data_IF_978362571618
#
_entry.id   IF_978362571618
#
_cell.length_a   1.000
_cell.length_b   1.000
_cell.length_c   1.000
_cell.angle_alpha   90.00
_cell.angle_beta   90.00
_cell.angle_gamma   90.00
#
_symmetry.space_group_name_H-M   'P 1'
#
loop_
_entity.id
_entity.type
_entity.pdbx_description
1 polymer ?
#
# COMPACT_ATOMS: atom_id res chain seq x y z
N UNK A 1 16.00 20.97 27.71
CA UNK A 1 14.54 20.97 27.44
C UNK A 1 14.40 21.64 25.73
N UNK A 2 14.66 20.94 24.61
CA UNK A 2 15.22 21.12 23.35
C UNK A 2 13.22 21.25 22.91
N UNK A 3 13.04 22.43 22.16
CA UNK A 3 11.88 22.54 21.79
C UNK A 3 11.86 21.66 20.51
N UNK A 4 11.07 21.08 19.74
CA UNK A 4 10.40 20.23 18.47
C UNK A 4 9.71 21.63 17.88
N UNK A 5 10.29 21.71 16.80
CA UNK A 5 9.80 22.59 15.76
C UNK A 5 8.09 22.33 15.19
N UNK A 6 6.92 23.59 15.78
CA UNK A 6 5.64 23.22 15.80
C UNK A 6 5.57 23.85 14.14
N UNK A 7 5.33 22.88 13.12
CA UNK A 7 4.84 23.05 12.04
C UNK A 7 3.23 22.98 11.50
N UNK A 8 3.17 24.52 12.02
CA UNK A 8 2.21 25.26 11.91
C UNK A 8 2.45 26.29 10.24
N UNK A 9 1.49 25.65 9.29
CA UNK A 9 1.82 27.02 8.37
C UNK A 9 0.15 27.61 8.09
N UNK A 10 -0.24 29.40 9.08
CA UNK A 10 -0.93 29.72 8.96
C UNK A 10 -1.42 30.41 7.71
N UNK A 11 -2.13 30.29 6.92
CA UNK A 11 -3.07 30.69 5.97
C UNK A 11 -3.58 31.57 6.26
N UNK A 12 -3.11 32.68 6.40
CA UNK A 12 -4.23 34.31 6.70
C UNK A 12 -5.18 34.69 5.84
N UNK A 13 -6.51 34.85 4.92
CA UNK A 13 -7.16 35.50 4.63
C UNK A 13 -7.62 36.45 4.52
N UNK A 14 -7.42 37.60 4.12
CA UNK A 14 -8.09 39.14 4.61
C UNK A 14 -8.97 39.34 3.59
N UNK A 15 -10.18 39.37 3.81
CA UNK A 15 -11.33 39.52 3.31
C UNK A 15 -12.07 41.12 4.00
N UNK A 16 -11.84 41.80 3.23
CA UNK A 16 -12.77 43.80 3.94
C UNK A 16 -13.92 43.56 3.37
N UNK A 17 -15.29 43.61 4.21
CA UNK A 17 -16.42 43.81 3.03
C UNK A 17 -16.88 45.51 4.12
N UNK A 18 -17.04 46.46 3.28
CA UNK A 18 -17.55 47.79 3.37
C UNK A 18 -18.97 47.79 2.88
N UNK A 19 -19.55 48.10 3.98
CA UNK A 19 -21.11 48.36 4.31
C UNK A 19 -21.42 50.05 4.47
N UNK A 20 -21.79 50.72 3.13
CA UNK A 20 -22.07 52.07 3.31
C UNK A 20 -23.39 52.51 3.73
N UNK A 21 -23.87 53.64 4.45
CA UNK A 21 -25.22 53.80 4.72
C UNK A 21 -24.97 55.43 4.36
N UNK A 22 -26.04 55.95 3.64
CA UNK A 22 -25.97 57.22 3.15
C UNK A 22 -25.50 58.88 3.97
N UNK A 23 -25.19 58.16 5.09
CA UNK A 23 -24.48 59.60 6.05
C UNK A 23 -23.54 58.80 6.48
N UNK A 24 -22.73 58.49 6.81
CA UNK A 24 -21.53 57.78 6.93
C UNK A 24 -20.84 56.32 6.58
N UNK A 25 -19.49 56.42 6.15
CA UNK A 25 -19.38 54.97 6.15
C UNK A 25 -18.45 54.69 7.28
N UNK A 26 -18.68 53.61 7.61
CA UNK A 26 -18.19 52.43 8.84
C UNK A 26 -17.28 51.30 7.51
N UNK A 27 -16.49 51.34 8.29
CA UNK A 27 -15.61 49.78 7.52
C UNK A 27 -15.46 49.15 8.50
N UNK A 28 -16.17 47.91 8.33
CA UNK A 28 -16.12 46.52 9.54
C UNK A 28 -15.48 46.10 8.69
N UNK A 29 -13.86 45.20 9.49
CA UNK A 29 -13.22 44.54 8.85
C UNK A 29 -12.74 43.60 10.01
N UNK A 30 -13.39 42.12 9.13
CA UNK A 30 -13.12 40.93 9.84
C UNK A 30 -11.92 40.07 9.49
N UNK A 31 -11.53 39.28 10.44
CA UNK A 31 -10.22 38.77 9.76
C UNK A 31 -10.96 37.10 10.13
N UNK A 32 -10.83 36.61 8.25
CA UNK A 32 -11.42 34.68 9.08
C UNK A 32 -10.29 34.07 9.09
N UNK A 33 -9.58 33.35 9.91
CA UNK A 33 -8.65 32.89 10.42
C UNK A 33 -8.97 31.18 9.83
N UNK A 34 -9.05 30.36 8.75
CA UNK A 34 -9.33 28.91 8.59
C UNK A 34 -8.15 28.42 9.05
N UNK A 35 -8.05 27.76 10.47
CA UNK A 35 -7.05 26.74 10.85
C UNK A 35 -7.35 25.43 10.30
N UNK A 36 -6.37 25.30 8.94
CA UNK A 36 -6.22 23.68 8.48
C UNK A 36 -5.04 23.18 9.82
N UNK A 37 -6.18 21.93 10.60
CA UNK A 37 -5.58 21.34 11.28
C UNK A 37 -4.57 20.61 10.50
N UNK A 38 -3.26 20.73 11.11
CA UNK A 38 -1.91 19.79 10.11
C UNK A 38 -2.24 18.50 10.98
N UNK A 39 -3.21 16.78 10.63
CA UNK A 39 -3.38 16.26 11.63
C UNK A 39 -1.98 15.35 11.18
N UNK A 40 -1.59 15.04 11.73
CA UNK A 40 -0.22 13.81 11.42
C UNK A 40 -0.21 12.76 11.12
N UNK A 41 0.70 12.36 10.30
CA UNK A 41 0.51 10.52 9.68
C UNK A 41 0.04 9.73 10.38
N UNK A 42 0.32 9.99 11.61
CA UNK A 42 0.33 8.73 12.52
C UNK A 42 -1.23 8.68 12.98
N UNK A 43 -1.53 9.96 13.30
CA UNK A 43 -3.25 10.21 13.53
C UNK A 43 -3.76 10.09 12.08
N UNK A 44 -3.39 10.21 11.10
CA UNK A 44 -4.38 9.74 9.85
C UNK A 44 -4.34 8.07 10.20
N UNK A 45 -3.18 7.18 10.10
CA UNK A 45 -2.61 6.24 10.45
C UNK A 45 -3.98 5.26 11.67
N UNK A 46 -3.72 6.24 12.86
CA UNK A 46 -4.79 5.75 13.91
C UNK A 46 -5.96 5.85 13.41
N UNK A 47 -6.46 6.34 12.80
CA UNK A 47 -8.18 6.62 12.19
C UNK A 47 -8.37 5.26 11.27
N UNK A 48 -7.54 5.38 10.50
CA UNK A 48 -7.48 4.14 9.90
C UNK A 48 -8.02 2.63 10.66
N UNK A 49 -6.99 2.92 11.41
CA UNK A 49 -6.68 0.99 11.97
C UNK A 49 -8.28 1.65 12.91
N UNK A 50 -8.41 2.48 13.73
CA UNK A 50 -9.92 2.81 14.44
C UNK A 50 -11.41 2.14 13.73
N UNK A 51 -11.27 2.66 11.98
CA UNK A 51 -12.00 2.22 11.06
C UNK A 51 -12.27 0.61 10.21
N UNK A 52 -10.87 0.01 10.77
CA UNK A 52 -10.70 -1.38 10.34
C UNK A 52 -11.83 -2.36 10.69
N UNK A 53 -12.34 -3.25 9.96
CA UNK A 53 -13.01 -4.12 10.05
C UNK A 53 -12.40 -5.36 10.10
N UNK A 54 -12.40 -6.09 11.48
CA UNK A 54 -11.23 -7.24 11.31
C UNK A 54 -12.12 -8.68 11.65
N UNK A 55 -13.72 -8.32 10.81
CA UNK A 55 -15.00 -9.35 10.37
C UNK A 55 -14.68 -10.23 11.25
N UNK A 56 -14.93 -10.40 12.23
CA UNK A 56 -14.62 -11.35 13.21
C UNK A 56 -13.43 -12.01 13.28
N UNK A 57 -12.46 -11.78 12.47
CA UNK A 57 -10.98 -12.48 12.44
C UNK A 57 -9.87 -12.36 13.85
N UNK A 58 -8.92 -12.80 14.18
CA UNK A 58 -8.12 -12.45 15.48
C UNK A 58 -7.00 -11.71 14.09
N UNK A 59 -6.53 -10.58 14.56
CA UNK A 59 -5.91 -9.58 13.68
C UNK A 59 -4.94 -8.42 14.28
N UNK A 60 -3.96 -8.13 14.24
CA UNK A 60 -2.94 -7.52 14.83
C UNK A 60 -2.42 -6.14 13.03
N UNK A 61 -3.02 -5.31 13.27
CA UNK A 61 -2.32 -3.73 12.34
C UNK A 61 -0.90 -3.37 13.67
N UNK A 62 -0.14 -2.84 13.08
CA UNK A 62 0.66 -2.17 13.23
C UNK A 62 1.43 -1.13 12.13
N UNK A 63 2.12 0.07 12.55
CA UNK A 63 2.97 0.42 11.32
C UNK A 63 4.36 0.49 11.71
N UNK A 64 4.92 1.09 10.55
CA UNK A 64 6.28 1.04 10.34
C UNK A 64 6.42 2.45 9.67
N UNK A 65 6.89 3.32 10.26
CA UNK A 65 6.98 4.42 9.99
C UNK A 65 8.37 4.81 9.54
N UNK A 66 8.92 5.46 8.20
CA UNK A 66 9.77 5.61 7.42
C UNK A 66 10.57 6.64 7.93
N UNK A 67 11.50 6.56 8.69
CA UNK A 67 12.56 7.45 9.03
C UNK A 67 13.85 7.23 8.23
N UNK A 68 14.06 8.89 7.68
CA UNK A 68 14.83 9.13 6.51
C UNK A 68 15.94 10.01 6.97
N UNK A 69 17.05 10.17 7.06
CA UNK A 69 18.31 10.98 7.15
C UNK A 69 18.00 11.75 6.16
N UNK A 70 18.00 12.77 5.84
CA UNK A 70 17.34 13.92 5.21
C UNK A 70 17.90 14.35 3.84
N UNK A 71 19.09 13.66 3.47
CA UNK A 71 19.91 13.98 2.16
C UNK A 71 20.06 12.56 1.15
N UNK A 72 19.36 11.43 1.95
CA UNK A 72 20.15 9.67 1.01
C UNK A 72 18.91 8.86 0.73
N UNK A 73 17.45 9.52 0.16
CA UNK A 73 16.71 8.43 -0.60
C UNK A 73 17.47 7.59 -0.94
N UNK A 74 18.51 7.67 -1.61
CA UNK A 74 19.28 6.87 -2.76
C UNK A 74 20.29 5.76 -1.93
N UNK A 75 20.05 6.00 -0.62
CA UNK A 75 20.83 4.72 0.15
C UNK A 75 19.82 3.64 0.73
N UNK A 76 18.91 4.48 1.10
CA UNK A 76 17.89 3.58 2.68
C UNK A 76 16.97 4.33 3.18
N UNK A 77 16.69 3.47 4.05
CA UNK A 77 15.68 4.06 5.37
C UNK A 77 15.48 3.51 6.41
N UNK A 78 15.43 4.05 7.41
CA UNK A 78 15.03 3.56 9.08
C UNK A 78 13.57 3.01 8.55
N UNK A 79 12.96 1.59 9.01
CA UNK A 79 11.83 1.55 9.65
C UNK A 79 11.68 1.69 10.72
N UNK A 80 11.15 2.14 11.18
CA UNK A 80 10.99 2.51 13.02
C UNK A 80 9.28 1.70 13.45
N UNK A 81 9.44 1.42 14.34
CA UNK A 81 7.89 0.78 14.71
C UNK A 81 7.38 1.51 15.29
N UNK A 82 6.26 2.07 14.69
CA UNK A 82 5.16 3.06 15.22
C UNK A 82 4.48 2.42 16.98
N UNK A 83 5.37 2.83 18.05
CA UNK A 83 4.77 1.97 19.04
C UNK A 83 3.13 1.77 19.56
N UNK A 84 2.83 3.53 19.18
CA UNK A 84 1.68 3.79 19.60
C UNK A 84 0.64 3.82 18.50
N UNK A 85 0.72 3.49 17.38
CA UNK A 85 -0.09 3.02 16.46
C UNK A 85 -0.04 2.05 15.49
N UNK A 86 -1.01 1.29 16.64
CA UNK A 86 -1.08 -0.22 16.78
C UNK A 86 -2.44 -0.44 16.88
N UNK A 87 -2.99 -1.75 16.57
CA UNK A 87 -4.44 -2.39 17.06
C UNK A 87 -4.37 -3.73 16.55
N UNK A 88 -5.15 -4.60 18.01
CA UNK A 88 -4.77 -6.03 17.68
C UNK A 88 -6.20 -6.34 18.83
N UNK A 89 -6.94 -7.55 17.74
CA UNK A 89 -7.22 -8.52 18.92
C UNK A 89 -7.21 -8.98 19.86
N UNK A 90 -7.64 -9.33 21.21
CA UNK A 90 -6.78 -10.21 22.16
C UNK A 90 -6.47 -11.10 21.43
N UNK A 91 -5.00 -11.97 21.29
CA UNK A 91 -4.56 -13.47 21.19
C UNK A 91 -3.22 -13.26 21.64
N UNK A 92 -2.81 -14.14 22.32
CA UNK A 92 -1.75 -14.14 22.66
C UNK A 92 -0.41 -14.41 21.71
N UNK A 93 -0.87 -15.22 20.60
CA UNK A 93 -0.06 -15.04 19.51
C UNK A 93 0.31 -14.15 18.78
N UNK A 94 -0.06 -13.14 18.79
CA UNK A 94 -0.59 -11.74 18.11
C UNK A 94 0.23 -11.07 19.06
N UNK A 95 0.47 -11.11 20.37
CA UNK A 95 0.96 -10.35 21.54
C UNK A 95 2.02 -10.64 21.56
N UNK A 96 2.89 -12.05 21.34
CA UNK A 96 4.01 -12.35 21.21
C UNK A 96 4.24 -12.05 19.92
N UNK A 97 4.07 -12.03 18.60
CA UNK A 97 4.51 -11.30 17.59
C UNK A 97 5.15 -10.57 17.86
N UNK A 98 3.86 -9.11 18.55
CA UNK A 98 4.24 -7.70 18.45
C UNK A 98 5.43 -7.14 19.26
N UNK A 99 6.08 -7.99 20.47
CA UNK A 99 6.85 -8.26 21.26
C UNK A 99 8.07 -8.58 20.84
N UNK A 100 8.13 -9.20 19.95
CA UNK A 100 9.44 -9.34 18.84
C UNK A 100 9.66 -8.42 18.26
N UNK A 101 8.49 -8.17 17.68
CA UNK A 101 8.93 -6.86 16.55
C UNK A 101 9.61 -5.57 17.35
N UNK A 102 8.84 -5.22 18.50
CA UNK A 102 9.52 -4.45 19.58
C UNK A 102 10.83 -4.82 20.07
N UNK A 103 11.23 -5.56 19.96
CA UNK A 103 12.91 -6.07 20.21
C UNK A 103 13.60 -5.26 19.31
N UNK A 104 13.34 -5.76 18.33
CA UNK A 104 13.67 -5.08 17.15
C UNK A 104 13.26 -3.51 16.52
N UNK A 105 13.51 -2.40 17.24
CA UNK A 105 12.14 -1.28 16.73
C UNK A 105 13.10 -0.21 15.62
N UNK A 106 13.98 -0.71 14.98
CA UNK A 106 14.35 -0.16 14.22
C UNK A 106 15.32 -1.33 13.22
N UNK A 107 15.03 -0.96 12.06
CA UNK A 107 15.73 -2.21 11.21
C UNK A 107 15.94 -0.86 10.22
N UNK A 108 17.04 -1.14 9.42
CA UNK A 108 17.33 -0.14 7.90
C UNK A 108 17.17 -1.04 7.34
N UNK A 109 16.70 -0.41 5.51
CA UNK A 109 16.37 -0.81 4.52
C UNK A 109 17.33 -0.36 3.64
N UNK A 110 18.08 -0.69 2.83
CA UNK A 110 18.85 -0.15 1.57
C UNK A 110 18.97 -1.00 0.36
N UNK A 111 18.86 -0.29 -0.84
CA UNK A 111 18.58 -1.08 -1.77
C UNK A 111 19.59 -2.44 -2.10
N UNK A 112 20.66 -2.56 -1.40
CA UNK A 112 21.90 -3.95 -1.25
C UNK A 112 21.39 -4.36 0.18
N UNK A 113 20.00 -4.02 0.71
CA UNK A 113 20.12 -4.77 2.20
C UNK A 113 19.41 -5.74 2.13
N UNK A 114 19.62 -6.82 2.55
CA UNK A 114 18.64 -8.57 2.37
C UNK A 114 17.87 -8.37 3.09
N UNK A 115 16.96 -8.20 2.94
CA UNK A 115 15.82 -8.03 3.80
C UNK A 115 14.86 -9.64 3.96
N UNK A 116 15.35 -10.36 3.35
CA UNK A 116 14.78 -12.07 3.03
C UNK A 116 13.36 -11.87 3.56
N UNK A 117 13.00 -12.86 4.19
CA UNK A 117 11.41 -13.10 4.27
C UNK A 117 10.57 -12.25 5.35
N UNK A 118 11.52 -10.81 5.65
CA UNK A 118 10.84 -9.29 5.94
C UNK A 118 9.53 -8.58 5.32
N UNK A 119 8.71 -8.99 5.26
CA UNK A 119 8.05 -8.56 4.24
C UNK A 119 7.44 -7.45 4.32
N UNK A 120 7.82 -6.07 5.09
CA UNK A 120 7.59 -4.50 5.39
C UNK A 120 9.12 -4.21 4.76
N UNK A 121 9.76 -4.87 4.99
CA UNK A 121 11.36 -4.60 4.25
C UNK A 121 11.32 -4.68 2.68
N UNK A 122 10.92 -5.93 2.48
CA UNK A 122 10.68 -6.02 0.81
C UNK A 122 9.41 -5.01 0.34
N UNK A 123 8.57 -4.83 0.78
CA UNK A 123 7.58 -3.41 0.88
C UNK A 123 7.87 -2.21 0.00
N UNK A 124 8.85 -1.99 1.04
CA UNK A 124 9.75 -0.04 1.26
C UNK A 124 11.01 -0.39 0.22
N UNK A 125 11.75 -1.98 -0.36
CA UNK A 125 12.44 -1.83 -1.42
C UNK A 125 11.89 -1.32 -2.99
N UNK A 126 10.13 -2.23 -2.79
CA UNK A 126 9.59 -2.53 -4.19
C UNK A 126 8.58 -1.43 -4.61
N UNK A 127 8.38 -0.66 -3.23
CA UNK A 127 7.46 0.29 -3.46
C UNK A 127 6.04 -0.31 -3.61
N UNK A 128 5.94 -1.74 -3.35
CA UNK A 128 4.32 -2.31 -3.58
C UNK A 128 4.26 -3.19 -2.37
N UNK A 129 2.52 -3.27 -2.20
CA UNK A 129 2.33 -4.35 -1.40
C UNK A 129 2.34 -5.75 -1.47
N UNK A 130 2.78 -6.92 -0.27
CA UNK A 130 3.61 -8.05 -0.45
C UNK A 130 1.99 -8.93 0.70
N UNK A 131 2.71 -9.99 0.80
CA UNK A 131 1.24 -10.99 1.46
C UNK A 131 1.91 -12.37 1.98
N UNK A 132 1.43 -12.78 2.71
CA UNK A 132 1.53 -14.63 3.14
C UNK A 132 0.19 -14.88 2.96
N UNK A 133 -0.19 -15.84 2.08
CA UNK A 133 -1.78 -16.53 2.23
C UNK A 133 -1.34 -18.21 2.42
N UNK A 134 -2.50 -18.94 2.77
CA UNK A 134 -2.29 -20.58 2.85
C UNK A 134 -1.45 -21.20 1.76
N UNK A 135 -1.09 -20.84 0.41
CA UNK A 135 -0.71 -20.93 -0.86
C UNK A 135 0.92 -20.53 -0.39
N UNK A 136 1.36 -19.37 0.19
CA UNK A 136 2.69 -19.23 0.73
C UNK A 136 3.86 -20.61 0.46
N UNK A 137 4.67 -20.80 -0.07
CA UNK A 137 5.27 -21.71 -0.22
C UNK A 137 6.38 -21.92 1.06
N UNK A 138 6.09 -22.10 2.20
CA UNK A 138 7.64 -21.70 3.13
C UNK A 138 8.93 -22.39 2.78
N UNK A 139 9.61 -21.61 2.26
CA UNK A 139 10.74 -22.42 1.99
C UNK A 139 11.97 -22.71 3.25
N UNK A 140 13.02 -23.61 3.24
CA UNK A 140 14.12 -23.75 4.15
C UNK A 140 14.72 -21.94 4.80
N UNK A 141 14.40 -20.89 3.82
CA UNK A 141 15.23 -19.29 4.40
C UNK A 141 13.65 -19.17 4.90
N UNK A 142 12.47 -19.65 4.81
CA UNK A 142 11.17 -19.24 5.93
C UNK A 142 11.87 -19.92 7.39
N UNK A 143 12.26 -20.93 7.47
CA UNK A 143 12.68 -21.64 8.87
C UNK A 143 13.47 -20.82 9.19
N UNK A 144 14.31 -19.72 9.20
CA UNK A 144 14.91 -18.74 9.91
C UNK A 144 13.46 -17.73 10.55
N UNK A 145 12.61 -18.48 10.83
CA UNK A 145 11.35 -17.99 11.32
C UNK A 145 11.39 -18.38 13.08
N UNK A 146 12.07 -16.84 13.16
CA UNK A 146 12.15 -16.37 14.24
C UNK A 146 10.48 -15.23 14.71
N UNK A 147 9.78 -15.22 13.47
CA UNK A 147 9.17 -13.83 13.57
C UNK A 147 7.31 -14.66 13.29
N UNK A 148 7.12 -14.61 12.05
CA UNK A 148 5.72 -15.25 11.51
C UNK A 148 4.84 -16.67 11.95
N UNK A 149 5.94 -17.69 11.87
CA UNK A 149 5.47 -18.89 12.04
C UNK A 149 4.34 -19.42 11.44
N UNK A 150 2.95 -19.49 11.64
CA UNK A 150 2.09 -20.21 11.44
C UNK A 150 1.38 -19.16 10.93
N UNK A 151 1.34 -18.13 10.95
CA UNK A 151 0.68 -17.18 11.09
C UNK A 151 0.70 -16.40 9.42
N UNK A 152 -0.19 -15.95 8.98
CA UNK A 152 -0.75 -14.62 8.13
C UNK A 152 -0.42 -13.46 8.13
N UNK A 153 0.06 -12.74 6.88
CA UNK A 153 0.41 -11.52 6.64
C UNK A 153 0.16 -10.75 5.56
N UNK A 154 0.06 -9.26 5.56
CA UNK A 154 0.07 -8.70 4.29
C UNK A 154 0.74 -6.95 5.06
N UNK A 155 0.80 -6.75 4.29
CA UNK A 155 1.90 -5.42 4.05
C UNK A 155 1.50 -4.70 2.91
N UNK A 156 1.10 -3.13 3.01
CA UNK A 156 0.57 -2.02 2.47
C UNK A 156 1.90 -0.82 2.54
N UNK A 157 2.30 -0.60 1.42
CA UNK A 157 3.42 0.70 1.56
C UNK A 157 2.22 1.92 1.42
N UNK A 158 2.08 2.88 2.40
CA UNK A 158 1.46 4.51 2.16
C UNK A 158 2.58 5.02 1.82
N UNK A 159 1.38 5.59 0.96
CA UNK A 159 2.44 7.04 -0.12
C UNK A 159 1.37 8.30 0.54
N UNK A 160 1.85 9.42 0.39
CA UNK A 160 1.32 10.94 0.20
C UNK A 160 1.75 11.57 -1.23
N UNK A 161 0.61 11.96 -1.70
CA UNK A 161 0.74 13.17 -2.79
C UNK A 161 0.21 12.27 -4.24
N UNK A 162 1.02 13.50 -5.21
CA UNK A 162 -0.21 12.88 -6.38
C UNK A 162 1.31 12.73 -7.61
N UNK A 163 0.97 11.91 -9.00
CA UNK A 163 1.98 11.73 -9.67
C UNK A 163 3.04 11.22 -9.46
N UNK A 164 4.23 12.09 -10.03
CA UNK A 164 5.31 11.40 -10.09
C UNK A 164 6.35 12.01 -8.52
N UNK A 165 5.30 13.03 -7.99
CA UNK A 165 5.97 13.17 -6.64
C UNK A 165 5.21 12.46 -5.29
N UNK A 166 5.29 11.19 -5.19
CA UNK A 166 4.36 10.09 -3.81
C UNK A 166 5.88 10.12 -3.18
N UNK A 167 5.65 10.35 -2.33
CA UNK A 167 6.62 10.08 -1.19
C UNK A 167 6.28 8.89 -0.31
N UNK A 168 6.77 7.83 -0.57
CA UNK A 168 6.41 7.06 0.82
C UNK A 168 6.57 7.41 2.35
N UNK A 169 5.67 6.87 3.18
CA UNK A 169 5.58 7.03 4.76
C UNK A 169 6.04 6.65 5.44
N UNK A 170 5.43 5.06 5.28
CA UNK A 170 5.76 3.69 5.98
C UNK A 170 4.85 2.47 5.75
N UNK A 171 4.36 1.59 6.39
CA UNK A 171 3.74 0.40 5.84
C UNK A 171 3.36 0.32 7.03
N UNK A 172 1.82 -0.23 6.52
CA UNK A 172 0.96 -1.08 7.37
C UNK A 172 1.26 -2.24 7.06
N UNK A 173 0.99 -3.04 8.56
CA UNK A 173 0.91 -4.40 8.52
C UNK A 173 0.06 -4.92 8.95
N UNK A 174 -0.63 -6.23 8.62
CA UNK A 174 -1.92 -6.72 9.13
C UNK A 174 -1.21 -8.22 9.10
N UNK A 175 -1.65 -8.86 10.33
CA UNK A 175 -0.83 -10.06 10.51
C UNK A 175 -2.56 -10.91 11.43
N UNK A 176 -2.49 -11.99 10.90
CA UNK A 176 -3.66 -12.79 11.33
C UNK A 176 -2.99 -14.33 12.27
N UNK A 177 -4.11 -14.65 12.79
CA UNK A 177 -3.63 -15.86 13.87
C UNK A 177 -3.08 -17.14 12.62
N UNK A 178 -3.60 -17.19 11.29
CA UNK A 178 -3.66 -18.37 10.22
C UNK A 178 -3.62 -17.50 9.40
N UNK A 179 -3.17 -17.97 8.02
CA UNK A 179 -2.99 -17.42 6.82
C UNK A 179 -4.38 -17.63 6.19
N UNK A 180 -5.06 -16.48 5.61
CA UNK A 180 -6.06 -16.55 4.68
C UNK A 180 -5.21 -17.03 2.82
N UNK A 181 -6.74 -17.27 2.73
CA UNK A 181 -6.77 -18.14 1.26
C UNK A 181 -6.14 -16.73 0.64
N UNK A 182 -6.78 -15.44 0.70
CA UNK A 182 -6.32 -14.26 -0.16
C UNK A 182 -6.86 -12.95 1.32
N UNK A 183 -6.24 -11.87 0.99
CA UNK A 183 -6.04 -10.60 1.21
C UNK A 183 -7.19 -9.57 0.59
N UNK A 184 -7.21 -10.02 -1.01
CA UNK A 184 -8.23 -8.89 -1.16
C UNK A 184 -9.59 -8.32 -1.05
N UNK A 185 -10.31 -8.59 -0.13
CA UNK A 185 -11.17 -7.84 0.84
C UNK A 185 -10.50 -6.99 1.71
N UNK A 186 -9.66 -7.17 2.27
CA UNK A 186 -8.85 -6.92 3.21
C UNK A 186 -8.00 -5.16 2.48
N UNK A 187 -7.28 -5.34 1.46
CA UNK A 187 -6.93 -4.56 0.53
C UNK A 187 -7.60 -3.49 0.06
N UNK A 188 -8.97 -3.80 -0.29
CA UNK A 188 -9.95 -2.85 -0.76
C UNK A 188 -10.28 -2.04 0.79
N UNK A 189 -10.25 -2.43 1.93
CA UNK A 189 -11.02 -1.91 2.62
C UNK A 189 -9.71 -0.69 3.03
N UNK A 190 -8.43 -1.74 3.39
CA UNK A 190 -7.50 -0.35 3.39
C UNK A 190 -7.46 0.36 2.09
N UNK A 191 -7.86 0.15 0.92
CA UNK A 191 -7.71 1.21 -0.24
C UNK A 191 -8.96 2.43 -0.05
N UNK A 192 -10.06 1.74 0.79
CA UNK A 192 -11.30 2.54 0.75
C UNK A 192 -10.68 3.42 2.19
N UNK A 193 -10.23 3.08 3.28
CA UNK A 193 -9.84 3.73 4.70
C UNK A 193 -8.57 5.35 4.28
N UNK A 194 -7.76 4.64 3.50
CA UNK A 194 -6.61 5.01 2.84
C UNK A 194 -7.13 6.88 1.85
N UNK A 195 -8.14 6.17 1.48
CA UNK A 195 -8.49 7.44 0.49
C UNK A 195 -9.01 8.16 0.88
N UNK A 196 -9.98 7.75 1.77
CA UNK A 196 -10.49 8.85 2.92
C UNK A 196 -9.41 9.41 3.79
N UNK A 197 -8.41 9.53 4.02
CA UNK A 197 -7.63 10.09 4.95
C UNK A 197 -6.72 10.60 3.88
N UNK A 198 -7.16 10.90 2.35
CA UNK A 198 -5.86 11.01 1.19
C UNK A 198 -4.82 10.95 1.19
N UNK A 199 -4.50 9.67 1.78
CA UNK A 199 -2.97 8.56 1.07
C UNK A 199 -3.86 7.60 0.07
N UNK A 200 -2.65 6.89 -0.22
CA UNK A 200 -2.87 5.83 -1.32
C UNK A 200 -1.99 4.50 -0.75
N UNK A 201 -2.52 4.04 -1.47
CA UNK A 201 -1.47 2.42 -0.91
C UNK A 201 -1.29 2.15 -2.93
N UNK A 202 -0.29 1.01 -3.06
CA UNK A 202 0.05 0.80 -4.54
C UNK A 202 0.02 -0.97 -4.47
N UNK A 203 -1.27 -1.07 -5.06
CA UNK A 203 -1.76 -2.34 -4.96
C UNK A 203 -0.97 -3.18 -5.24
N UNK A 204 -1.01 -4.53 -5.09
CA UNK A 204 -0.55 -5.66 -5.22
C UNK A 204 -0.53 -6.56 -6.76
N UNK A 205 -0.20 -5.76 -7.50
CA UNK A 205 -0.12 -6.03 -8.75
C UNK A 205 0.67 -7.19 -9.47
N UNK A 206 -0.18 -7.72 -10.69
CA UNK A 206 0.81 -8.85 -11.14
C UNK A 206 1.29 -8.24 -12.96
N UNK A 207 2.72 -8.37 -13.07
CA UNK A 207 4.04 -8.04 -14.03
C UNK A 207 3.71 -9.02 -14.62
N UNK A 208 2.54 -8.46 -16.29
CA UNK A 208 1.68 -9.03 -17.12
C UNK A 208 2.85 -8.90 -18.25
N UNK A 209 3.53 -9.90 -19.11
CA UNK A 209 4.50 -9.99 -19.98
C UNK A 209 3.72 -10.47 -21.11
N UNK A 210 3.03 -9.77 -22.14
CA UNK A 210 2.27 -9.65 -23.68
C UNK A 210 3.38 -9.94 -24.47
N UNK A 211 3.63 -11.35 -25.19
CA UNK A 211 4.15 -11.21 -26.25
C UNK A 211 3.05 -11.33 -27.43
N UNK A 212 3.37 -10.53 -28.35
CA UNK A 212 2.52 -10.39 -29.52
C UNK A 212 3.87 -10.15 -31.00
N UNK A 213 3.56 -10.70 -32.02
CA UNK A 213 4.52 -10.69 -33.03
C UNK A 213 6.10 -10.27 -33.01
N UNK A 214 6.29 -11.73 -32.17
CA UNK A 214 7.58 -11.38 -31.47
C UNK A 214 8.14 -10.51 -30.52
N UNK A 215 7.70 -9.00 -30.50
CA UNK A 215 7.07 -8.29 -29.83
C UNK A 215 6.64 -8.30 -28.13
N UNK A 216 7.78 -8.33 -27.02
CA UNK A 216 7.48 -8.73 -25.51
C UNK A 216 7.36 -7.15 -24.71
N UNK A 217 6.06 -6.97 -24.34
CA UNK A 217 5.88 -6.13 -23.51
C UNK A 217 5.29 -6.30 -22.02
N UNK A 218 5.99 -5.23 -21.14
CA UNK A 218 5.60 -5.53 -19.77
C UNK A 218 4.66 -4.77 -19.14
N UNK A 219 3.87 -4.73 -18.81
CA UNK A 219 3.41 -4.05 -17.25
C UNK A 219 2.68 -4.54 -16.15
N UNK A 220 2.44 -3.56 -15.02
CA UNK A 220 1.55 -4.49 -13.86
C UNK A 220 0.34 -4.50 -13.65
N UNK A 221 -0.44 -4.99 -13.65
CA UNK A 221 -1.93 -4.78 -13.43
C UNK A 221 -1.99 -5.13 -12.28
N UNK A 222 -2.97 -4.46 -11.71
CA UNK A 222 -3.64 -4.80 -10.12
C UNK A 222 -4.73 -5.72 -9.99
N UNK A 223 -4.41 -6.53 -9.00
CA UNK A 223 -5.45 -8.25 -8.78
C UNK A 223 -6.98 -7.63 -9.24
N UNK A 224 -7.29 -6.23 -8.89
CA UNK A 224 -8.79 -5.81 -9.35
C UNK A 224 -8.93 -5.56 -10.58
N UNK A 225 -7.79 -5.54 -11.79
CA UNK A 225 -7.98 -5.11 -13.16
C UNK A 225 -8.95 -5.93 -13.42
N UNK A 226 -10.09 -5.29 -14.79
CA UNK A 226 -10.45 -5.91 -15.39
C UNK A 226 -9.93 -6.31 -16.95
N UNK A 227 -11.01 -6.91 -17.42
CA UNK A 227 -9.82 -7.45 -18.91
C UNK A 227 -9.82 -6.24 -19.96
N UNK A 228 -11.30 -5.31 -19.61
CA UNK A 228 -10.95 -4.01 -20.34
C UNK A 228 -9.70 -3.44 -20.09
N UNK A 229 -8.98 -3.52 -18.85
CA UNK A 229 -7.62 -2.67 -18.30
C UNK A 229 -6.68 -3.34 -19.07
N UNK A 230 -6.71 -5.10 -18.99
CA UNK A 230 -5.51 -5.72 -19.38
C UNK A 230 -5.80 -5.16 -21.61
N UNK A 231 -6.59 -5.29 -21.75
CA UNK A 231 -6.95 -4.82 -22.88
C UNK A 231 -6.23 -3.19 -23.67
N UNK A 232 -6.55 -2.03 -23.05
CA UNK A 232 -6.56 -1.25 -22.48
C UNK A 232 -4.64 -0.71 -22.92
N UNK A 233 -4.26 -1.33 -21.60
CA UNK A 233 -2.40 -1.75 -21.77
C UNK A 233 -1.74 -2.49 -23.10
N UNK A 234 -2.55 -3.14 -23.64
CA UNK A 234 -2.13 -4.09 -24.77
C UNK A 234 -2.44 -2.63 -25.74
N UNK A 235 -3.29 -2.34 -26.17
CA UNK A 235 -3.55 -1.57 -27.26
C UNK A 235 -2.35 -0.12 -27.21
N UNK A 236 -2.64 0.23 -26.20
CA UNK A 236 -1.49 1.37 -26.38
C UNK A 236 -0.42 1.58 -25.98
N UNK A 237 -0.10 -0.35 -25.71
CA UNK A 237 1.48 -0.31 -26.59
C UNK A 237 1.77 -0.73 -27.72
N UNK A 238 0.99 -1.52 -28.15
CA UNK A 238 0.60 -1.62 -29.86
C UNK A 238 -0.70 -0.96 -30.57
N UNK A 239 -0.26 -0.10 -31.31
CA UNK A 239 -0.86 0.93 -32.19
C UNK A 239 -2.28 0.62 -33.19
N UNK A 240 -1.40 -0.38 -33.39
CA UNK A 240 -2.20 -1.33 -34.76
C UNK A 240 -3.33 -2.30 -34.56
N UNK A 241 -3.54 -2.61 -32.53
CA UNK A 241 -4.64 -3.19 -32.51
C UNK A 241 -5.78 -2.18 -31.78
N UNK A 242 -5.40 -0.80 -31.70
CA UNK A 242 -6.61 0.00 -31.60
C UNK A 242 -8.24 -0.26 -31.16
N UNK A 243 -8.53 -0.58 -32.96
CA UNK A 243 -9.84 -1.20 -33.45
C UNK A 243 -10.22 -2.70 -33.33
N UNK A 244 -8.86 -3.74 -32.51
CA UNK A 244 -9.55 -5.18 -32.17
C UNK A 244 -10.15 -5.63 -31.58
N UNK A 245 -10.69 -6.90 -31.74
CA UNK A 245 -11.10 -7.35 -30.43
C UNK A 245 -9.80 -8.32 -30.56
N UNK A 246 -9.25 -8.50 -28.95
CA UNK A 246 -8.08 -9.28 -28.32
C UNK A 246 -8.47 -9.99 -27.63
N UNK A 247 -8.00 -11.50 -27.91
CA UNK A 247 -7.81 -12.41 -27.29
C UNK A 247 -7.06 -12.54 -26.53
N UNK A 248 -6.37 -12.69 -25.12
CA UNK A 248 -5.81 -13.07 -24.22
C UNK A 248 -5.45 -14.76 -23.96
N UNK A 249 -4.43 -15.20 -24.01
CA UNK A 249 -4.16 -16.49 -23.55
C UNK A 249 -2.77 -16.06 -22.34
N UNK A 250 -3.23 -17.00 -21.41
CA UNK A 250 -1.82 -17.11 -20.18
C UNK A 250 -1.30 -18.81 -20.26
N UNK A 251 -0.38 -18.90 -19.96
CA UNK A 251 0.19 -20.31 -19.60
C UNK A 251 -0.04 -20.58 -18.48
N UNK A 252 -0.58 -21.87 -17.72
CA UNK A 252 -1.06 -22.05 -16.32
C UNK A 252 0.92 -23.25 -16.21
N UNK A 253 0.47 -23.56 -14.82
CA UNK A 253 1.52 -23.79 -14.33
C UNK A 253 2.35 -25.50 -15.22
N UNK A 254 1.16 -26.03 -16.11
CA UNK A 254 1.42 -26.96 -16.81
C UNK A 254 1.48 -27.17 -18.08
N UNK A 255 1.68 -25.90 -18.50
CA UNK A 255 2.40 -25.19 -20.12
C UNK A 255 1.11 -25.14 -20.88
N UNK A 256 -0.19 -25.46 -20.33
CA UNK A 256 -1.07 -24.99 -21.28
C UNK A 256 -1.65 -23.65 -21.67
N UNK A 257 -2.26 -23.26 -22.42
CA UNK A 257 -2.72 -22.25 -22.71
C UNK A 257 -4.07 -22.07 -22.86
N UNK A 258 -4.20 -21.29 -21.83
CA UNK A 258 -5.80 -20.82 -21.24
C UNK A 258 -6.21 -19.25 -21.45
N UNK A 259 -7.43 -19.34 -21.92
CA UNK A 259 -7.91 -18.36 -22.71
C UNK A 259 -8.70 -17.31 -21.55
N UNK A 260 -8.11 -15.94 -21.95
CA UNK A 260 -8.90 -15.07 -20.85
C UNK A 260 -10.00 -14.29 -21.65
N UNK A 261 -11.60 -14.89 -21.27
CA UNK A 261 -12.27 -14.26 -21.84
C UNK A 261 -13.09 -13.07 -21.06
N UNK A 262 -13.41 -13.34 -19.54
CA UNK A 262 -13.64 -12.65 -18.68
C UNK A 262 -13.17 -11.90 -17.78
N UNK A 263 -13.70 -11.26 -16.95
CA UNK A 263 -12.62 -10.65 -15.82
C UNK A 263 -12.93 -11.46 -14.51
N UNK A 264 -13.79 -12.49 -14.47
CA UNK A 264 -13.19 -13.41 -13.87
C UNK A 264 -12.26 -14.43 -14.31
N UNK A 265 -11.72 -14.93 -15.33
CA UNK A 265 -10.90 -15.47 -16.11
C UNK A 265 -9.68 -14.86 -15.56
N UNK A 266 -9.55 -13.66 -15.79
CA UNK A 266 -8.47 -12.54 -15.65
C UNK A 266 -8.45 -12.98 -14.11
N UNK A 267 -8.65 -13.06 -12.88
CA UNK A 267 -8.98 -12.64 -11.85
C UNK A 267 -8.12 -14.21 -11.32
N UNK A 268 -8.78 -15.17 -11.77
CA UNK A 268 -8.13 -16.50 -11.75
C UNK A 268 -6.77 -16.66 -12.22
N UNK A 269 -6.48 -16.48 -13.00
CA UNK A 269 -4.96 -16.41 -13.82
C UNK A 269 -3.85 -15.47 -12.98
N UNK A 270 -4.67 -14.37 -12.65
CA UNK A 270 -3.60 -13.12 -11.50
C UNK A 270 -3.47 -14.29 -9.81
N UNK A 271 -4.72 -14.75 -9.30
CA UNK A 271 -4.56 -15.43 -7.96
C UNK A 271 -3.41 -17.18 -8.33
N UNK A 272 -3.87 -17.20 -9.49
CA UNK A 272 -3.13 -18.71 -9.36
C UNK A 272 -1.16 -18.12 -9.69
N UNK A 273 -1.13 -16.97 -10.53
CA UNK A 273 0.34 -16.55 -10.48
C UNK A 273 0.51 -16.24 -9.08
N UNK A 274 -0.16 -15.94 -8.11
CA UNK A 274 0.32 -15.46 -7.01
C UNK A 274 0.08 -16.45 -5.96
N UNK A 275 -0.75 -17.69 -5.97
CA UNK A 275 -0.28 -19.02 -5.09
C UNK A 275 1.25 -19.63 -5.38
N UNK A 276 1.46 -19.64 -6.65
CA UNK A 276 2.84 -19.70 -6.86
C UNK A 276 4.10 -18.96 -7.03
N UNK A 277 3.68 -18.15 -6.48
CA UNK A 277 5.06 -16.67 -5.42
C UNK A 277 5.75 -16.45 -7.67
N UNK A 278 4.89 -16.76 -8.29
CA UNK A 278 5.28 -16.05 -9.85
C UNK A 278 5.51 -14.43 -9.67
N UNK A 279 5.98 -13.98 -10.00
CA UNK A 279 6.98 -12.21 -10.32
C UNK A 279 5.82 -11.82 -11.50
N UNK A 280 5.38 -12.54 -12.13
CA UNK A 280 4.84 -12.58 -13.46
C UNK A 280 3.95 -13.35 -14.46
N UNK A 281 3.36 -12.93 -14.99
CA UNK A 281 1.88 -14.03 -15.72
C UNK A 281 2.60 -13.75 -17.22
N UNK A 282 2.78 -14.74 -17.96
CA UNK A 282 2.99 -14.71 -19.49
C UNK A 282 1.67 -15.07 -19.98
#
# INVERSE_FOLDING_TARGET
>A
IDESPSNHTIGEYRSTVTLSDDRSKTTLTFSIIFVKEVTTILECIDRIFRNFDFRNESGLLQFWELCMPSELEEVGCNLILADQTVMSTQDEGLEDYRSRCLESRCRFVGLGTSVGNWLAGRAVQTRIADHRTIHHVLTQEDQHSADVGGKGQLVLPVFYGQGAGKKLLGIIEFVTTVPKESYDEDIEQFHGLLKDEGLKSKYIGKTIKVKYDGDLIKFTLPLSAKLTDLHRKVKTRFPGLENQNLCAEYTDAEGNPIRIASDEDLRVCMTEASSKGAKFIK
#
